data_IF_064907627455
#
_entry.id   IF_064907627455
#
_cell.length_a   1.000
_cell.length_b   1.000
_cell.length_c   1.000
_cell.angle_alpha   90.00
_cell.angle_beta   90.00
_cell.angle_gamma   90.00
#
_symmetry.space_group_name_H-M   'P 1'
#
loop_
_entity.id
_entity.type
_entity.pdbx_description
1 polymer ?
#
# COMPACT_ATOMS: atom_id res chain seq x y z
N UNK A 1 47.13 -1.11 -6.65
CA UNK A 1 45.55 -2.38 -6.75
C UNK A 1 44.51 -2.89 -5.62
N UNK A 2 44.30 -2.28 -4.41
CA UNK A 2 43.63 -2.09 -3.81
C UNK A 2 42.41 -1.22 -3.87
N UNK A 3 42.87 0.07 -4.62
CA UNK A 3 41.98 1.02 -5.05
C UNK A 3 40.68 0.18 -6.41
N UNK A 4 41.43 -0.55 -7.49
CA UNK A 4 40.27 -0.84 -8.32
C UNK A 4 39.15 -2.02 -7.78
N UNK A 5 39.93 -2.56 -6.49
CA UNK A 5 38.77 -3.74 -5.86
C UNK A 5 37.55 -3.29 -5.43
N UNK A 6 38.03 -1.74 -4.55
CA UNK A 6 36.75 -0.97 -3.98
C UNK A 6 35.75 -0.25 -5.28
N UNK A 7 36.17 0.12 -5.94
CA UNK A 7 34.99 0.72 -7.03
C UNK A 7 34.43 -0.22 -8.04
N UNK A 8 34.89 -1.25 -7.91
CA UNK A 8 34.04 -2.76 -8.43
C UNK A 8 33.20 -3.07 -7.87
N UNK A 9 32.98 -3.18 -6.45
CA UNK A 9 32.17 -3.81 -5.50
C UNK A 9 30.71 -2.49 -5.60
N UNK A 10 31.46 -1.37 -5.41
CA UNK A 10 30.50 -0.48 -5.23
C UNK A 10 29.34 -0.45 -5.99
N UNK A 11 29.83 -0.13 -7.38
CA UNK A 11 29.38 -0.41 -8.50
C UNK A 11 28.58 -1.64 -8.84
N UNK A 12 28.89 -2.73 -8.16
CA UNK A 12 28.02 -3.85 -8.08
C UNK A 12 26.44 -3.89 -7.61
N UNK A 13 27.07 -3.05 -6.13
CA UNK A 13 26.11 -3.11 -5.01
C UNK A 13 25.11 -2.05 -5.62
N UNK A 14 25.03 -0.72 -6.37
CA UNK A 14 24.51 0.20 -6.90
C UNK A 14 23.76 -0.79 -8.02
N UNK A 15 24.16 -1.41 -8.69
CA UNK A 15 23.60 -2.27 -10.05
C UNK A 15 22.86 -3.44 -9.33
N UNK A 16 22.91 -4.38 -8.36
CA UNK A 16 21.99 -4.97 -7.82
C UNK A 16 20.89 -4.02 -7.27
N UNK A 17 21.12 -2.95 -6.66
CA UNK A 17 19.65 -2.20 -6.00
C UNK A 17 19.17 -1.75 -6.90
N UNK A 18 19.76 -1.06 -8.04
CA UNK A 18 18.65 -0.51 -9.18
C UNK A 18 18.52 -1.75 -9.95
N UNK A 19 18.20 -3.23 -9.98
CA UNK A 19 17.97 -4.28 -10.42
C UNK A 19 16.72 -4.44 -9.40
N UNK A 20 16.96 -4.79 -8.50
CA UNK A 20 16.03 -4.74 -7.20
C UNK A 20 14.76 -3.92 -7.28
N UNK A 21 15.18 -2.63 -7.49
CA UNK A 21 14.20 -1.32 -7.72
C UNK A 21 13.42 -1.42 -8.65
N UNK A 22 13.98 -1.56 -10.45
CA UNK A 22 13.30 -1.76 -10.98
C UNK A 22 12.27 -3.26 -11.53
N UNK A 23 12.27 -4.26 -10.47
CA UNK A 23 11.78 -5.84 -10.23
C UNK A 23 10.72 -5.64 -9.18
N UNK A 24 11.16 -4.37 -8.62
CA UNK A 24 10.13 -4.04 -7.36
C UNK A 24 8.62 -3.11 -7.99
N UNK A 25 9.18 -2.31 -9.28
CA UNK A 25 8.48 -1.83 -9.95
C UNK A 25 7.27 -2.09 -10.39
N UNK A 26 8.08 -3.37 -11.56
CA UNK A 26 7.54 -3.92 -12.29
C UNK A 26 6.18 -5.07 -11.06
N UNK A 27 6.99 -5.50 -10.47
CA UNK A 27 5.59 -6.17 -9.62
C UNK A 27 4.52 -5.30 -9.08
N UNK A 28 5.08 -3.96 -8.55
CA UNK A 28 3.58 -3.06 -8.53
C UNK A 28 2.88 -2.95 -9.39
N UNK A 29 3.47 -1.98 -10.35
CA UNK A 29 2.40 -2.18 -12.14
C UNK A 29 1.86 -3.17 -12.55
N UNK A 30 2.42 -4.34 -12.27
CA UNK A 30 1.46 -5.64 -12.54
C UNK A 30 0.50 -5.75 -11.10
N UNK A 31 0.28 -5.73 -10.00
CA UNK A 31 -0.64 -5.88 -9.29
C UNK A 31 -1.14 -5.06 -9.46
N UNK A 32 -1.11 -3.50 -9.48
CA UNK A 32 -1.96 -2.16 -9.85
C UNK A 32 -2.75 -3.03 -11.60
N UNK A 33 -2.32 -3.22 -12.33
CA UNK A 33 -3.00 -4.01 -13.46
C UNK A 33 -3.98 -4.89 -13.43
N UNK A 34 -3.66 -5.40 -13.05
CA UNK A 34 -4.30 -6.85 -11.35
C UNK A 34 -5.44 -6.09 -11.04
N UNK A 35 -4.82 -5.51 -10.06
CA UNK A 35 -6.49 -5.00 -9.71
C UNK A 35 -7.31 -3.85 -10.52
N UNK A 36 -6.75 -2.96 -11.48
CA UNK A 36 -8.00 -2.35 -12.52
C UNK A 36 -8.34 -3.21 -13.11
N UNK A 37 -8.20 -4.61 -13.70
CA UNK A 37 -9.15 -5.49 -13.92
C UNK A 37 -10.11 -6.20 -13.18
N UNK A 38 -9.93 -6.22 -12.11
CA UNK A 38 -10.88 -6.89 -11.30
C UNK A 38 -11.56 -6.33 -11.12
N UNK A 39 -11.26 -4.68 -10.78
CA UNK A 39 -12.07 -3.78 -10.45
C UNK A 39 -12.70 -3.23 -11.47
N UNK A 40 -12.73 -3.51 -13.02
CA UNK A 40 -13.63 -3.41 -14.17
C UNK A 40 -14.37 -4.43 -14.59
N UNK A 41 -13.93 -5.79 -14.15
CA UNK A 41 -14.72 -6.85 -14.04
C UNK A 41 -15.91 -7.23 -12.96
N UNK A 42 -15.65 -6.36 -11.58
CA UNK A 42 -16.86 -6.06 -10.33
C UNK A 42 -18.04 -5.28 -10.39
N UNK A 43 -18.60 -5.87 -10.23
CA UNK A 43 -19.92 -4.84 -10.35
C UNK A 43 -19.83 -5.03 -8.39
N UNK A 44 -19.61 -3.38 -7.88
CA UNK A 44 -20.21 -3.00 -6.51
C UNK A 44 -20.47 -1.75 -6.85
N UNK A 45 -21.10 -1.66 -5.80
CA UNK A 45 -22.14 -0.24 -5.40
C UNK A 45 -21.15 0.34 -4.63
N UNK A 46 -20.69 1.50 -4.60
CA UNK A 46 -19.47 2.24 -3.44
C UNK A 46 -20.60 3.13 -2.91
N UNK A 47 -20.75 3.22 -1.22
CA UNK A 47 -21.26 4.39 -0.77
C UNK A 47 -20.90 5.63 -0.92
N UNK A 48 -21.57 6.89 -1.45
CA UNK A 48 -20.98 8.12 -1.14
C UNK A 48 -20.09 8.69 -0.08
N UNK A 49 -20.52 7.65 1.37
CA UNK A 49 -20.32 8.40 2.86
C UNK A 49 -18.62 7.78 2.78
N UNK A 50 -18.90 6.41 2.35
CA UNK A 50 -17.48 5.48 2.40
C UNK A 50 -16.47 6.44 1.78
N UNK A 51 -16.66 6.51 0.82
CA UNK A 51 -15.66 7.50 -0.47
C UNK A 51 -15.42 8.81 0.41
N UNK A 52 -16.13 9.10 0.94
CA UNK A 52 -15.88 11.05 1.80
C UNK A 52 -15.02 10.83 3.28
N UNK A 53 -15.15 9.72 3.69
CA UNK A 53 -14.64 8.90 4.76
C UNK A 53 -13.31 8.81 4.32
N UNK A 54 -12.75 7.84 2.94
CA UNK A 54 -11.92 7.31 2.02
C UNK A 54 -10.52 9.49 1.93
N UNK A 55 -11.63 9.58 1.41
CA UNK A 55 -11.20 11.16 1.23
C UNK A 55 -10.37 11.98 2.58
N UNK A 56 -10.98 11.96 3.39
CA UNK A 56 -10.73 12.71 4.61
C UNK A 56 -9.52 11.58 5.25
N UNK A 57 -9.75 10.90 5.44
CA UNK A 57 -8.48 9.51 5.98
C UNK A 57 -7.01 10.10 5.00
N UNK A 58 -7.12 9.89 3.97
CA UNK A 58 -6.18 10.66 2.81
C UNK A 58 -5.65 12.14 3.30
N UNK A 59 -6.48 12.77 3.60
CA UNK A 59 -6.25 14.30 3.47
C UNK A 59 -5.42 14.67 4.88
N UNK A 60 -6.13 13.36 5.98
CA UNK A 60 -5.35 13.49 7.25
C UNK A 60 -3.75 12.77 7.27
N UNK A 61 -3.37 11.85 6.16
CA UNK A 61 -2.17 11.32 6.15
C UNK A 61 -1.38 11.77 5.39
N UNK A 62 -1.98 12.90 5.03
CA UNK A 62 -0.84 14.06 3.71
C UNK A 62 -0.87 14.71 4.35
N UNK A 63 -1.81 15.56 5.57
CA UNK A 63 -1.01 16.59 6.11
C UNK A 63 -0.23 16.09 7.57
N UNK A 64 -0.26 14.80 7.76
CA UNK A 64 0.34 14.28 9.13
C UNK A 64 2.33 14.42 8.44
N UNK A 65 1.69 13.68 6.89
CA UNK A 65 3.45 13.73 6.32
C UNK A 65 3.50 15.02 5.97
N UNK A 66 3.41 15.79 5.74
CA UNK A 66 3.65 17.25 5.38
C UNK A 66 4.21 17.79 6.99
N UNK A 67 3.22 17.79 8.22
CA UNK A 67 3.69 17.93 9.27
C UNK A 67 5.22 17.52 9.89
N UNK A 68 5.31 16.14 9.89
CA UNK A 68 6.63 15.72 9.72
C UNK A 68 8.20 16.21 8.64
N UNK A 69 7.56 16.92 8.01
CA UNK A 69 8.48 17.35 6.65
C UNK A 69 8.78 19.02 7.15
N UNK A 70 7.87 19.89 8.31
CA UNK A 70 7.74 21.03 8.84
C UNK A 70 7.06 21.74 7.92
N UNK A 71 6.11 21.36 7.18
CA UNK A 71 5.51 22.07 6.31
C UNK A 71 3.79 21.78 6.70
N UNK A 72 3.03 23.33 6.73
CA UNK A 72 1.61 23.06 7.02
C UNK A 72 1.03 22.83 5.76
N UNK A 73 -0.36 21.86 6.14
CA UNK A 73 -1.16 22.11 4.94
C UNK A 73 -1.58 23.08 3.93
N UNK A 74 -1.70 24.55 4.83
CA UNK A 74 -2.23 25.52 4.31
C UNK A 74 -1.08 26.37 3.44
N UNK A 75 0.22 26.14 3.65
CA UNK A 75 1.31 26.86 2.78
C UNK A 75 1.44 25.93 1.59
N UNK A 76 1.22 24.52 1.64
CA UNK A 76 1.25 23.70 0.47
C UNK A 76 0.20 23.96 -0.35
N UNK A 77 -1.55 24.30 -0.44
CA UNK A 77 -2.43 25.02 -0.82
C UNK A 77 -1.94 26.11 -1.12
N UNK A 78 -1.81 26.70 -0.30
CA UNK A 78 -0.95 28.68 -1.08
C UNK A 78 0.24 28.37 -2.02
N UNK A 79 1.07 27.32 -2.05
CA UNK A 79 2.21 26.97 -3.27
C UNK A 79 1.32 26.70 -4.49
N UNK A 80 0.81 25.74 -4.04
CA UNK A 80 -0.16 25.01 -5.32
C UNK A 80 -1.18 25.52 -5.91
N UNK A 81 -1.50 27.02 -5.50
CA UNK A 81 -2.69 27.69 -5.48
C UNK A 81 -4.16 26.80 -5.35
N UNK A 82 -3.83 25.82 -4.78
CA UNK A 82 -5.21 25.02 -4.92
C UNK A 82 -5.93 25.16 -4.00
N UNK A 83 -7.63 24.79 -3.54
CA UNK A 83 -8.15 24.81 -2.57
C UNK A 83 -8.35 24.11 -2.15
N UNK A 84 -8.71 23.78 -0.79
CA UNK A 84 -9.00 22.53 -0.01
C UNK A 84 -9.84 21.58 -0.78
N UNK A 85 -10.91 22.31 -1.47
CA UNK A 85 -12.07 21.46 -2.06
C UNK A 85 -11.53 21.12 -3.45
N UNK A 86 -11.01 21.95 -3.95
CA UNK A 86 -10.39 21.08 -5.40
C UNK A 86 -9.11 20.07 -5.27
N UNK A 87 -8.56 20.06 -3.87
CA UNK A 87 -7.79 19.07 -3.43
C UNK A 87 -8.29 17.76 -3.01
N UNK A 88 -9.74 17.90 -2.44
CA UNK A 88 -10.68 16.95 -2.08
C UNK A 88 -11.39 15.97 -3.42
N UNK A 89 -11.98 16.97 -4.43
CA UNK A 89 -11.83 16.07 -5.75
C UNK A 89 -11.25 15.60 -6.07
N UNK A 90 -10.12 16.13 -6.40
CA UNK A 90 -8.80 15.22 -6.95
C UNK A 90 -8.75 13.96 -6.17
N UNK A 91 -8.94 13.63 -4.60
CA UNK A 91 -8.47 12.49 -3.97
C UNK A 91 -10.10 11.57 -4.44
N UNK A 92 -11.24 11.97 -4.91
CA UNK A 92 -12.14 11.30 -4.99
C UNK A 92 -12.17 9.77 -5.74
N UNK A 93 -11.46 9.97 -6.92
CA UNK A 93 -11.28 8.92 -8.08
C UNK A 93 -10.60 7.88 -7.54
N UNK A 94 -9.54 8.32 -6.92
CA UNK A 94 -8.47 7.44 -5.78
C UNK A 94 -9.10 6.61 -5.26
N UNK A 95 -9.93 7.80 -4.14
CA UNK A 95 -10.49 7.10 -2.96
C UNK A 95 -12.01 6.15 -3.48
N UNK A 96 -12.57 6.66 -4.49
CA UNK A 96 -13.52 5.77 -4.77
C UNK A 96 -12.63 4.11 -5.39
N UNK A 97 -11.51 4.44 -6.50
CA UNK A 97 -11.17 2.63 -6.24
C UNK A 97 -10.76 1.98 -5.28
N UNK A 98 -10.28 2.79 -4.24
CA UNK A 98 -9.65 2.15 -3.06
C UNK A 98 -10.88 1.37 -2.46
N UNK A 99 -12.06 2.01 -2.47
CA UNK A 99 -13.27 2.00 -1.20
C UNK A 99 -13.91 0.57 -1.84
N UNK A 100 -13.33 1.10 -3.28
CA UNK A 100 -14.09 -0.41 -4.07
C UNK A 100 -12.99 -1.59 -4.39
N UNK A 101 -11.63 -1.47 -3.84
CA UNK A 101 -10.82 -2.64 -4.37
C UNK A 101 -11.13 -3.20 -2.90
N UNK A 102 -11.30 -2.79 -1.48
CA UNK A 102 -11.30 -2.84 -0.42
C UNK A 102 -12.93 -3.82 -0.41
N UNK A 103 -13.91 -3.27 -0.77
CA UNK A 103 -15.18 -4.08 -0.62
C UNK A 103 -15.22 -5.41 -1.46
N UNK A 104 -14.38 -5.40 -2.69
CA UNK A 104 -14.17 -6.37 -3.53
C UNK A 104 -12.78 -7.43 -2.16
N UNK A 105 -12.21 -7.69 -2.02
CA UNK A 105 -11.38 -8.00 -0.90
C UNK A 105 -11.84 -8.81 -0.08
N UNK A 106 -13.02 -7.75 0.73
CA UNK A 106 -13.74 -8.32 2.18
C UNK A 106 -14.99 -9.10 1.19
N UNK A 107 -15.79 -9.08 0.03
CA UNK A 107 -16.12 -10.41 -0.55
C UNK A 107 -15.22 -11.59 -0.85
N UNK A 108 -13.98 -11.31 -1.04
CA UNK A 108 -13.15 -12.70 -1.18
C UNK A 108 -12.75 -13.62 -0.21
N UNK A 109 -12.68 -12.60 0.83
CA UNK A 109 -12.48 -12.88 2.25
C UNK A 109 -13.33 -13.46 2.79
N UNK A 110 -14.91 -13.53 2.33
CA UNK A 110 -15.88 -13.87 2.54
C UNK A 110 -16.35 -15.41 1.67
N UNK A 111 -16.01 -15.57 0.81
CA UNK A 111 -16.60 -16.48 -0.29
C UNK A 111 -15.23 -17.72 -0.20
N UNK A 112 -14.42 -17.51 0.05
CA UNK A 112 -13.03 -17.89 0.33
C UNK A 112 -12.86 -18.51 1.97
N UNK A 113 -13.49 -18.21 2.20
CA UNK A 113 -13.07 -18.25 4.15
C UNK A 113 -12.17 -18.07 4.68
N UNK A 114 -11.22 -16.66 4.22
CA UNK A 114 -10.16 -16.60 4.24
C UNK A 114 -9.86 -16.38 6.07
N UNK A 115 -8.44 -16.89 6.78
CA UNK A 115 -9.17 -16.55 8.08
C UNK A 115 -7.48 -16.58 8.26
N UNK A 116 -7.00 -15.77 9.52
CA UNK A 116 -5.73 -15.09 10.45
C UNK A 116 -5.66 -15.75 12.05
N UNK A 117 -4.92 -16.86 11.93
CA UNK A 117 -4.74 -17.09 13.08
C UNK A 117 -3.88 -16.23 14.55
N UNK A 118 -4.32 -16.69 15.64
CA UNK A 118 -3.79 -15.73 16.58
C UNK A 118 -1.98 -16.03 16.51
N UNK A 119 -1.44 -16.59 16.03
CA UNK A 119 -0.19 -17.04 15.57
C UNK A 119 0.62 -15.72 14.55
N UNK A 120 -0.69 -15.94 13.47
CA UNK A 120 -0.08 -14.99 12.22
C UNK A 120 0.23 -13.68 13.13
N UNK A 121 -1.03 -13.37 13.42
CA UNK A 121 -1.06 -12.02 13.73
C UNK A 121 0.07 -11.66 15.35
N UNK A 122 0.97 -12.68 15.85
CA UNK A 122 1.65 -12.46 16.88
C UNK A 122 3.01 -12.32 16.34
N UNK A 123 3.41 -12.95 14.76
CA UNK A 123 4.29 -12.61 13.82
C UNK A 123 3.94 -11.41 12.83
N UNK A 124 3.30 -10.77 12.66
CA UNK A 124 2.91 -9.70 12.12
C UNK A 124 3.36 -8.54 13.23
N UNK A 125 2.82 -8.77 14.45
CA UNK A 125 3.26 -7.51 15.37
C UNK A 125 4.85 -7.48 16.14
N UNK A 126 5.53 -8.85 15.53
CA UNK A 126 7.18 -8.86 15.78
C UNK A 126 7.67 -8.77 14.67
N UNK A 127 7.14 -8.55 13.61
CA UNK A 127 7.90 -7.78 12.44
C UNK A 127 7.62 -6.38 12.55
N UNK A 128 6.86 -5.72 12.73
CA UNK A 128 6.08 -4.09 13.14
C UNK A 128 7.14 -3.93 14.66
N UNK A 129 7.19 -4.10 15.27
CA UNK A 129 8.08 -4.31 16.66
C UNK A 129 9.68 -4.20 15.43
N UNK A 130 9.78 -4.94 14.96
CA UNK A 130 11.53 -4.75 14.15
C UNK A 130 11.53 -4.19 13.10
N UNK A 131 10.55 -4.07 12.34
CA UNK A 131 10.61 -2.74 11.57
C UNK A 131 10.92 -1.23 12.46
N UNK A 132 9.61 -0.73 13.20
CA UNK A 132 9.92 0.49 14.01
C UNK A 132 10.74 0.53 15.40
N UNK A 133 11.39 -0.59 15.78
CA UNK A 133 12.40 -0.64 16.79
C UNK A 133 11.25 -0.62 18.08
N UNK A 134 10.40 -0.77 18.26
CA UNK A 134 9.47 -0.72 19.75
C UNK A 134 8.85 -2.33 19.79
N UNK A 135 9.01 -1.97 21.48
CA UNK A 135 8.58 -3.27 21.94
C UNK A 135 7.02 -4.11 21.49
N UNK A 136 6.83 -5.02 21.36
CA UNK A 136 5.49 -5.75 20.97
C UNK A 136 4.30 -5.42 21.83
N UNK A 137 4.73 -5.45 23.47
CA UNK A 137 3.47 -4.98 23.52
C UNK A 137 3.26 -3.40 23.45
N UNK A 138 3.72 -2.50 23.03
CA UNK A 138 3.80 -1.03 22.73
C UNK A 138 2.90 -1.30 21.08
N UNK A 139 3.53 -2.25 20.63
CA UNK A 139 2.67 -2.06 18.98
C UNK A 139 1.53 -2.48 19.52
N UNK A 140 1.06 -3.61 20.13
CA UNK A 140 -0.30 -4.27 20.46
C UNK A 140 -1.15 -2.76 20.87
N UNK A 141 -0.70 -1.87 22.08
CA UNK A 141 -1.11 -0.83 22.70
C UNK A 141 -2.03 -0.05 21.15
N UNK A 142 -1.04 0.73 20.25
CA UNK A 142 -1.34 1.50 19.46
C UNK A 142 -2.34 0.45 18.54
N UNK A 143 -1.62 -0.30 17.93
CA UNK A 143 -2.48 -1.20 16.80
C UNK A 143 -3.31 -2.38 17.38
N UNK A 144 -5.08 -2.14 17.83
CA UNK A 144 -5.16 -3.54 18.69
C UNK A 144 -5.72 -4.06 17.63
N UNK A 145 -5.49 -5.85 18.26
CA UNK A 145 -6.18 -6.67 17.03
C UNK A 145 -7.34 -6.57 16.22
N UNK A 146 -8.30 -5.84 16.86
CA UNK A 146 -9.56 -5.46 15.97
C UNK A 146 -9.10 -4.43 14.64
N UNK A 147 -8.00 -4.05 14.95
CA UNK A 147 -7.66 -2.54 13.39
C UNK A 147 -6.88 -4.09 12.68
N UNK A 148 -5.79 -4.67 13.22
CA UNK A 148 -4.98 -5.39 12.64
C UNK A 148 -5.21 -6.45 11.76
N UNK A 149 -6.39 -7.11 12.36
CA UNK A 149 -7.14 -8.42 11.60
C UNK A 149 -7.39 -8.25 10.22
N UNK A 150 -8.34 -7.00 10.24
CA UNK A 150 -9.16 -6.72 8.44
C UNK A 150 -8.18 -6.75 8.12
N UNK A 151 -6.75 -5.81 8.37
CA UNK A 151 -5.51 -5.51 7.41
C UNK A 151 -4.95 -6.70 6.40
N UNK A 152 -4.37 -7.56 7.44
CA UNK A 152 -4.58 -8.93 7.61
C UNK A 152 -4.90 -9.57 6.60
N UNK A 153 -6.40 -9.98 6.92
CA UNK A 153 -7.22 -10.71 5.89
C UNK A 153 -7.16 -9.87 4.41
N UNK A 154 -7.36 -8.84 4.06
CA UNK A 154 -7.12 -8.35 2.84
C UNK A 154 -6.05 -8.54 2.50
N UNK A 155 -4.48 -8.84 3.35
CA UNK A 155 -3.10 -9.13 2.44
C UNK A 155 -2.86 -10.24 2.28
N UNK A 156 -3.88 -11.35 2.64
CA UNK A 156 -4.22 -12.88 2.27
C UNK A 156 -4.63 -13.00 0.99
N UNK A 157 -5.65 -12.10 1.13
CA UNK A 157 -7.22 -12.20 -0.29
C UNK A 157 -6.15 -11.14 -1.18
N UNK A 158 -5.33 -10.32 -1.00
CA UNK A 158 -4.56 -10.14 -2.12
C UNK A 158 -3.55 -11.12 -2.53
N UNK A 159 -3.18 -11.55 -1.73
CA UNK A 159 -1.58 -12.53 -2.17
C UNK A 159 -2.69 -13.91 -2.83
N UNK A 160 -4.07 -14.34 -2.65
CA UNK A 160 -4.67 -15.68 -2.98
C UNK A 160 -4.76 -15.05 -4.58
N UNK A 161 -4.83 -13.31 -4.67
CA UNK A 161 -5.78 -13.30 -6.09
C UNK A 161 -4.19 -12.83 -6.85
N UNK A 162 -2.79 -12.85 -6.43
CA UNK A 162 -1.77 -12.89 -7.28
C UNK A 162 -1.25 -14.09 -6.85
N UNK A 163 -1.29 -14.61 -6.41
CA UNK A 163 -0.89 -16.29 -6.67
C UNK A 163 -1.84 -16.93 -7.78
N UNK A 164 -3.27 -16.58 -7.72
CA UNK A 164 -3.66 -17.20 -8.63
C UNK A 164 -3.98 -16.49 -10.26
N UNK A 165 -3.33 -15.59 -10.22
CA UNK A 165 -3.10 -15.31 -11.74
C UNK A 165 -1.41 -15.46 -12.37
N UNK A 166 -2.02 -15.76 -13.48
CA UNK A 166 -1.13 -16.01 -14.80
C UNK A 166 -0.46 -14.76 -14.91
N UNK A 167 0.83 -14.12 -13.71
CA UNK A 167 1.90 -13.29 -14.49
C UNK A 167 2.36 -13.40 -16.32
N UNK A 168 1.78 -13.07 -16.71
CA UNK A 168 2.38 -13.53 -18.32
C UNK A 168 3.67 -11.63 -18.16
N UNK A 169 4.80 -12.06 -18.03
CA UNK A 169 5.61 -11.22 -18.34
C UNK A 169 5.77 -10.85 -19.64
N UNK A 170 5.06 -9.96 -20.25
CA UNK A 170 5.28 -9.67 -21.53
C UNK A 170 7.12 -8.93 -21.43
N UNK A 171 8.39 -9.91 -22.10
CA UNK A 171 9.45 -9.62 -22.28
C UNK A 171 9.39 -8.34 -23.39
N UNK A 172 9.47 -7.35 -22.33
CA UNK A 172 9.69 -5.80 -23.64
C UNK A 172 11.17 -5.74 -24.46
N UNK A 173 10.76 -6.91 -25.29
CA UNK A 173 11.54 -6.87 -26.10
C UNK A 173 11.76 -5.67 -26.72
N UNK A 174 13.17 -5.22 -26.35
CA UNK A 174 14.21 -4.15 -27.21
C UNK A 174 14.11 -3.06 -27.98
#
# INVERSE_FOLDING_TARGET
EILRCLVGSEMCIRDRYLEYQVEARKADAAREKLYDQILESSSCLVSPQAVETAVNMQLQQMAASFAQQGVAMEQYLQMTGKTMDSLKDELKPVAQKQVKLEAVLDEIIRVENITVSDEEMDEQYELISQKYGQPVDVVKQVLPKAQLKPDLLRMKASQLIIDAAEIIMEESGK
#
